data_IF_006253020307
#
_entry.id   IF_006253020307
#
_cell.length_a   1.000
_cell.length_b   1.000
_cell.length_c   1.000
_cell.angle_alpha   90.00
_cell.angle_beta   90.00
_cell.angle_gamma   90.00
#
_symmetry.space_group_name_H-M   'P 1'
#
loop_
_entity.id
_entity.type
_entity.pdbx_description
1 polymer ?
#
# COMPACT_ATOMS: atom_id res chain seq x y z
N UNK A 1 17.95 16.30 -29.33
CA UNK A 1 17.00 16.84 -28.35
C UNK A 1 16.04 15.53 -28.28
N UNK A 2 15.52 14.62 -29.07
CA UNK A 2 14.62 13.54 -29.23
C UNK A 2 14.46 12.68 -28.17
N UNK A 3 15.87 12.13 -27.86
CA UNK A 3 16.43 11.49 -26.96
C UNK A 3 16.25 11.87 -25.36
N UNK A 4 17.11 13.08 -25.63
CA UNK A 4 16.90 13.69 -23.84
C UNK A 4 15.40 13.92 -23.42
N UNK A 5 14.17 14.36 -24.59
CA UNK A 5 13.21 14.33 -24.15
C UNK A 5 12.53 12.93 -23.95
N UNK A 6 12.87 11.91 -24.12
CA UNK A 6 12.15 10.24 -23.72
C UNK A 6 12.44 10.06 -22.54
N UNK A 7 14.32 10.60 -22.13
CA UNK A 7 14.54 10.11 -21.41
C UNK A 7 14.13 10.71 -20.14
N UNK A 8 14.07 12.03 -19.90
CA UNK A 8 13.41 12.29 -18.64
C UNK A 8 11.94 11.89 -18.98
N UNK A 9 11.05 11.28 -19.79
CA UNK A 9 9.66 11.21 -19.65
C UNK A 9 9.69 9.53 -18.89
N UNK A 10 10.82 8.86 -18.98
CA UNK A 10 10.96 7.84 -18.28
C UNK A 10 11.63 7.92 -16.88
N UNK A 11 12.15 8.87 -16.26
CA UNK A 11 12.91 9.28 -15.14
C UNK A 11 11.63 9.80 -14.70
N UNK A 12 10.49 10.46 -14.65
CA UNK A 12 9.38 11.06 -14.27
C UNK A 12 8.31 9.85 -13.96
N UNK A 13 8.31 8.67 -14.32
CA UNK A 13 7.30 7.75 -14.62
C UNK A 13 8.18 6.71 -12.63
N UNK A 14 9.16 6.57 -12.39
CA UNK A 14 9.59 5.90 -11.44
C UNK A 14 9.27 6.14 -9.90
N UNK A 15 8.50 7.01 -9.47
CA UNK A 15 8.08 7.08 -7.98
C UNK A 15 6.87 5.73 -8.27
N UNK A 16 6.30 5.71 -9.20
CA UNK A 16 4.89 4.94 -9.07
C UNK A 16 5.24 3.31 -8.97
N UNK A 17 6.62 3.38 -8.57
CA UNK A 17 6.59 1.88 -7.98
C UNK A 17 6.55 1.42 -6.43
N UNK A 18 6.32 2.78 -5.75
CA UNK A 18 6.25 2.33 -3.92
C UNK A 18 4.75 1.72 -3.61
N UNK A 19 4.66 0.71 -3.63
CA UNK A 19 3.22 -0.19 -3.01
C UNK A 19 3.89 -0.80 -2.01
N UNK A 20 2.68 -0.09 -0.74
CA UNK A 20 2.47 -1.08 0.54
C UNK A 20 2.55 -2.45 0.10
N UNK A 21 2.57 -3.41 0.79
CA UNK A 21 2.57 -4.70 0.66
C UNK A 21 1.40 -5.18 1.78
N UNK A 22 0.17 -5.53 1.22
CA UNK A 22 -0.69 -6.27 1.78
C UNK A 22 -0.57 -7.51 2.35
N UNK A 23 0.43 -8.34 3.58
CA UNK A 23 0.88 -9.14 4.34
C UNK A 23 -0.28 -9.70 4.76
N UNK A 24 -1.28 -9.67 5.16
CA UNK A 24 -2.88 -10.26 5.62
C UNK A 24 -3.84 -8.91 6.42
N UNK A 25 -4.82 -9.55 6.32
CA UNK A 25 -5.81 -9.29 7.03
C UNK A 25 -6.91 -10.15 8.24
N UNK A 26 -7.25 -9.19 9.20
CA UNK A 26 -8.03 -9.91 10.24
C UNK A 26 -9.43 -8.93 10.37
N UNK A 27 -10.59 -9.50 9.81
CA UNK A 27 -11.94 -9.50 10.11
C UNK A 27 -12.20 -9.27 11.65
N UNK A 28 -12.81 -8.05 11.93
CA UNK A 28 -12.82 -7.31 13.34
C UNK A 28 -14.76 -7.45 13.71
N UNK A 29 -15.24 -6.88 12.84
CA UNK A 29 -16.53 -6.49 13.20
C UNK A 29 -17.64 -7.27 11.98
N UNK A 30 -18.20 -8.13 12.50
CA UNK A 30 -19.20 -8.19 11.52
C UNK A 30 -20.27 -7.79 11.27
N UNK A 31 -20.27 -7.40 9.06
CA UNK A 31 -21.81 -6.49 8.74
C UNK A 31 -22.49 -7.60 8.03
N UNK A 32 -23.46 -7.29 8.23
CA UNK A 32 -24.95 -8.19 7.23
C UNK A 32 -24.61 -8.07 5.91
N UNK A 33 -24.47 -6.67 5.91
CA UNK A 33 -24.70 -6.19 4.55
C UNK A 33 -23.45 -5.34 4.07
N UNK A 34 -22.67 -5.99 2.95
CA UNK A 34 -21.31 -5.47 2.52
C UNK A 34 -19.94 -5.95 3.51
N UNK A 35 -18.45 -5.87 3.44
CA UNK A 35 -17.93 -6.37 4.10
C UNK A 35 -17.62 -6.12 5.22
N UNK A 36 -17.10 -6.85 5.91
CA UNK A 36 -16.55 -6.76 7.65
C UNK A 36 -15.24 -5.32 7.88
N UNK A 37 -15.68 -4.91 8.71
CA UNK A 37 -14.36 -4.33 9.21
C UNK A 37 -13.50 -5.10 9.40
N UNK A 38 -12.17 -4.32 9.64
CA UNK A 38 -11.04 -5.52 9.70
C UNK A 38 -9.58 -4.56 10.13
N UNK A 39 -8.96 -5.40 10.37
CA UNK A 39 -7.56 -4.89 10.52
C UNK A 39 -6.53 -5.48 9.55
N UNK A 40 -5.97 -4.43 8.82
CA UNK A 40 -5.08 -5.04 7.61
C UNK A 40 -3.60 -4.20 8.20
N UNK A 41 -2.71 -5.55 7.69
CA UNK A 41 -1.35 -5.65 8.03
C UNK A 41 -0.56 -5.12 6.59
N UNK A 42 0.44 -3.93 6.78
CA UNK A 42 1.00 -3.74 5.44
C UNK A 42 2.50 -4.07 6.07
N UNK A 43 3.48 -4.11 4.99
CA UNK A 43 4.78 -4.13 5.09
C UNK A 43 5.20 -3.26 4.40
N UNK A 44 6.36 -2.05 4.61
CA UNK A 44 7.01 -1.08 4.33
C UNK A 44 8.78 -1.38 4.62
N UNK A 45 9.92 -1.43 3.62
CA UNK A 45 10.85 -1.29 4.17
C UNK A 45 11.63 0.56 4.64
N UNK A 46 12.31 -0.10 5.36
CA UNK A 46 12.70 1.42 6.20
C UNK A 46 13.48 1.85 5.14
N UNK A 47 13.53 2.81 4.47
CA UNK A 47 14.66 3.77 3.80
C UNK A 47 15.50 4.06 3.95
N UNK A 48 16.28 4.26 5.72
CA UNK A 48 17.29 4.39 6.60
C UNK A 48 18.29 3.10 6.68
N UNK A 49 17.41 1.87 6.70
CA UNK A 49 18.21 0.58 7.56
C UNK A 49 17.42 0.12 6.63
N UNK A 50 18.81 -0.58 5.66
CA UNK A 50 18.94 -1.66 4.88
C UNK A 50 18.27 -3.23 5.39
N UNK A 51 17.55 -4.09 4.69
CA UNK A 51 17.25 -5.35 5.33
C UNK A 51 16.10 -5.11 6.36
N UNK A 52 15.19 -4.43 6.73
CA UNK A 52 14.47 -3.63 7.53
C UNK A 52 13.10 -3.67 6.99
N UNK A 53 12.24 -4.12 7.92
CA UNK A 53 11.03 -4.02 7.53
C UNK A 53 10.23 -3.89 8.19
N UNK A 54 9.47 -2.88 8.56
CA UNK A 54 8.49 -2.31 9.25
C UNK A 54 6.87 -2.33 9.05
N UNK A 55 6.20 -3.25 10.31
CA UNK A 55 4.66 -3.31 9.96
C UNK A 55 3.99 -2.51 10.88
N UNK A 56 2.81 -2.15 9.90
CA UNK A 56 1.90 -1.44 10.35
C UNK A 56 0.34 -1.83 10.36
N UNK A 57 -0.15 -2.21 11.35
CA UNK A 57 -1.57 -2.59 11.21
C UNK A 57 -2.19 -0.88 10.98
N UNK A 58 -3.45 -1.21 10.41
CA UNK A 58 -4.54 0.23 9.96
C UNK A 58 -5.83 -0.88 10.03
N UNK A 59 -7.07 0.07 10.74
CA UNK A 59 -8.44 -0.46 10.88
C UNK A 59 -8.57 0.32 9.17
N UNK A 60 -9.55 -0.88 8.65
CA UNK A 60 -10.33 -0.43 7.87
C UNK A 60 -11.93 -1.07 7.41
N UNK A 61 -12.49 0.37 7.40
CA UNK A 61 -13.79 0.63 7.67
C UNK A 61 -14.97 -0.98 6.76
N UNK A 62 -15.79 -1.74 6.97
CA UNK A 62 -16.33 -2.15 5.45
C UNK A 62 -17.73 -1.41 5.71
N UNK A 63 -18.67 -2.59 4.88
CA UNK A 63 -20.08 -2.04 4.97
C UNK A 63 -20.40 -1.16 3.43
N UNK A 64 -21.19 -0.79 3.75
CA UNK A 64 -22.14 -0.01 1.86
C UNK A 64 -20.98 1.32 2.07
N UNK A 65 -20.57 1.98 2.88
CA UNK A 65 -19.48 3.35 2.85
C UNK A 65 -18.12 3.17 3.38
N UNK A 66 -17.92 1.79 3.59
CA UNK A 66 -16.41 1.45 3.24
C UNK A 66 -15.51 1.79 2.24
#
# INVERSE_FOLDING_TARGET
MRMVKGLLGLLLAMPLLVSAEEIGQVSTVFKFVGPNDRIVVEAFDDPKVDGVTCYLSRAKTGGVKG
#
